data_IF_747761751102
#
_entry.id   IF_747761751102
#
_cell.length_a   1.000
_cell.length_b   1.000
_cell.length_c   1.000
_cell.angle_alpha   90.00
_cell.angle_beta   90.00
_cell.angle_gamma   90.00
#
_symmetry.space_group_name_H-M   'P 1'
#
loop_
_entity.id
_entity.type
_entity.pdbx_description
1 polymer ?
#
# COMPACT_ATOMS: atom_id res chain seq x y z
N UNK A 1 -4.52 22.73 13.63
CA UNK A 1 -4.69 21.32 13.72
C UNK A 1 -4.79 20.92 12.33
N UNK A 2 -3.96 20.20 11.50
CA UNK A 2 -4.07 19.74 10.40
C UNK A 2 -4.76 19.23 10.05
N UNK A 3 -6.04 19.50 9.37
CA UNK A 3 -6.89 18.16 8.51
C UNK A 3 -6.00 17.42 7.34
N UNK A 4 -6.61 15.93 8.52
CA UNK A 4 -6.11 14.61 8.00
C UNK A 4 -7.20 14.33 6.70
N UNK A 5 -6.50 14.51 5.42
CA UNK A 5 -7.19 14.55 4.14
C UNK A 5 -7.50 13.08 3.91
N UNK A 6 -8.41 12.99 3.69
CA UNK A 6 -8.86 11.46 3.49
C UNK A 6 -9.20 11.06 1.99
N UNK A 7 -8.91 10.18 1.04
CA UNK A 7 -9.06 9.85 -0.10
C UNK A 7 -10.31 9.80 -0.37
N UNK A 8 -10.58 10.58 -1.65
CA UNK A 8 -12.04 10.73 -2.50
C UNK A 8 -12.21 9.05 -2.53
N UNK A 9 -13.46 8.74 -1.72
CA UNK A 9 -14.58 7.49 -2.34
C UNK A 9 -13.94 6.71 -3.78
N UNK A 10 -14.02 7.47 -4.78
CA UNK A 10 -13.96 7.12 -5.92
C UNK A 10 -12.41 6.10 -6.65
N UNK A 11 -11.28 6.66 -5.47
CA UNK A 11 -10.11 6.25 -5.58
C UNK A 11 -9.46 4.90 -4.45
N UNK A 12 -10.33 5.01 -3.75
CA UNK A 12 -9.95 3.92 -2.92
C UNK A 12 -10.53 2.78 -3.48
N UNK A 13 -9.25 1.90 -2.91
CA UNK A 13 -9.03 0.46 -3.46
C UNK A 13 -10.48 -0.09 -2.57
N UNK A 14 -10.83 -1.03 -3.40
CA UNK A 14 -12.22 -1.61 -3.00
C UNK A 14 -12.55 -2.40 -1.69
N UNK A 15 -11.44 -2.54 -1.41
CA UNK A 15 -10.99 -3.68 -0.18
C UNK A 15 -11.32 -2.46 0.49
N UNK A 16 -11.32 -1.26 1.08
CA UNK A 16 -11.61 -0.11 2.01
C UNK A 16 -13.09 0.46 1.44
N UNK A 17 -13.42 0.05 0.49
CA UNK A 17 -14.94 0.82 0.50
C UNK A 17 -15.94 0.26 1.63
N UNK A 18 -16.07 -0.49 2.23
CA UNK A 18 -17.01 -1.07 3.17
C UNK A 18 -16.69 -0.62 4.61
N UNK A 19 -15.79 0.08 4.89
CA UNK A 19 -15.82 0.83 6.38
C UNK A 19 -16.04 1.94 6.06
N UNK A 20 -16.86 2.44 7.62
CA UNK A 20 -17.07 3.85 8.00
C UNK A 20 -15.94 5.21 7.30
N UNK A 21 -16.55 6.03 6.71
CA UNK A 21 -15.34 6.62 5.91
C UNK A 21 -14.34 7.74 7.11
N UNK A 22 -15.73 7.29 8.34
CA UNK A 22 -14.26 8.28 9.52
C UNK A 22 -13.38 7.78 10.19
N UNK A 23 -13.73 6.25 9.96
CA UNK A 23 -12.38 5.11 10.60
C UNK A 23 -11.59 4.91 9.27
N UNK A 24 -11.58 4.92 7.90
CA UNK A 24 -11.08 4.58 6.79
C UNK A 24 -9.70 4.91 7.07
N UNK A 25 -8.52 4.01 7.03
CA UNK A 25 -7.35 4.55 7.15
C UNK A 25 -6.98 5.87 6.12
N UNK A 26 -5.94 6.50 6.19
CA UNK A 26 -5.50 7.62 5.76
C UNK A 26 -4.66 7.16 4.42
N UNK A 27 -4.57 7.92 3.62
CA UNK A 27 -3.76 7.56 2.25
C UNK A 27 -2.12 7.70 2.62
N UNK A 28 -1.69 8.13 3.68
CA UNK A 28 -0.17 7.96 4.32
C UNK A 28 -0.28 6.60 4.96
N UNK A 29 -1.43 6.44 5.76
CA UNK A 29 -1.38 4.73 6.45
C UNK A 29 -1.22 3.56 5.19
N UNK A 30 -2.10 3.65 4.25
CA UNK A 30 -2.58 3.03 2.94
C UNK A 30 -0.80 2.88 2.44
N UNK A 31 -0.40 4.06 2.32
CA UNK A 31 1.01 3.99 1.69
C UNK A 31 2.59 2.98 2.51
N UNK A 32 1.78 3.29 3.62
CA UNK A 32 2.83 2.89 4.77
C UNK A 32 2.43 1.27 4.76
N UNK A 33 1.54 0.95 4.77
CA UNK A 33 0.95 -0.45 4.99
C UNK A 33 1.42 -1.73 3.70
N UNK A 34 1.09 -0.93 2.28
CA UNK A 34 1.39 -1.17 1.09
C UNK A 34 3.02 -1.31 1.12
N UNK A 35 3.80 -0.24 1.39
CA UNK A 35 4.85 -0.72 1.72
C UNK A 35 5.59 -1.90 2.35
N UNK A 36 4.89 -1.91 3.38
CA UNK A 36 5.07 -3.57 4.65
C UNK A 36 4.73 -4.42 4.06
N UNK A 37 3.28 -4.30 3.22
CA UNK A 37 3.32 -5.74 2.58
C UNK A 37 4.01 -5.80 1.38
N UNK A 38 4.69 -4.74 0.53
CA UNK A 38 5.77 -5.19 -0.57
C UNK A 38 6.94 -5.71 0.20
N UNK A 39 7.47 -5.38 0.99
CA UNK A 39 9.01 -5.86 2.17
C UNK A 39 8.35 -7.76 2.30
N UNK A 40 7.25 -7.75 3.06
CA UNK A 40 7.27 -8.98 3.65
C UNK A 40 7.14 -10.11 2.39
N UNK A 41 6.42 -9.22 1.19
CA UNK A 41 6.37 -10.33 -0.27
C UNK A 41 7.66 -10.58 -0.70
N UNK A 42 8.63 -9.53 -0.35
CA UNK A 42 9.72 -9.30 -0.85
C UNK A 42 11.06 -11.14 -0.25
N UNK A 43 10.39 -10.50 1.38
CA UNK A 43 11.30 -11.40 1.89
C UNK A 43 10.58 -13.16 1.57
N UNK A 44 9.11 -13.43 1.57
CA UNK A 44 8.29 -14.45 1.25
C UNK A 44 9.13 -15.11 -0.22
N UNK A 45 9.93 -14.14 -1.29
CA UNK A 45 10.25 -14.64 -2.46
C UNK A 45 11.71 -14.95 -2.18
N UNK A 46 12.54 -14.40 -1.09
CA UNK A 46 13.68 -14.70 -0.90
C UNK A 46 13.97 -15.75 -0.42
N UNK A 47 12.67 -16.55 0.37
CA UNK A 47 13.09 -17.38 1.42
C UNK A 47 12.12 -18.57 0.61
N UNK A 48 11.58 -18.72 -0.38
CA UNK A 48 10.62 -19.61 -1.09
C UNK A 48 11.48 -20.60 -1.40
N UNK A 49 11.71 -21.75 -1.02
CA UNK A 49 12.28 -23.18 -1.22
C UNK A 49 11.89 -24.29 -2.09
N UNK A 50 10.03 -24.36 -2.01
CA UNK A 50 9.49 -25.06 -2.85
C UNK A 50 8.93 -24.63 -4.22
N UNK A 51 9.63 -25.00 -5.39
CA UNK A 51 8.99 -24.96 -6.50
C UNK A 51 7.48 -24.67 -6.70
N UNK A 52 6.48 -25.49 -6.54
CA UNK A 52 5.30 -25.31 -6.57
C UNK A 52 4.78 -23.80 -6.25
N UNK A 53 5.44 -23.29 -5.21
CA UNK A 53 4.92 -22.04 -4.75
C UNK A 53 5.89 -20.27 -5.28
N UNK A 54 6.57 -21.09 -6.18
CA UNK A 54 7.41 -20.06 -6.89
C UNK A 54 6.83 -18.79 -7.88
N UNK A 55 5.79 -19.27 -8.31
CA UNK A 55 4.76 -18.85 -9.24
C UNK A 55 3.71 -17.88 -8.14
N UNK A 56 3.37 -18.55 -7.26
CA UNK A 56 3.10 -17.70 -6.36
C UNK A 56 3.50 -16.44 -5.62
N UNK A 57 4.45 -16.88 -4.88
CA UNK A 57 5.64 -15.91 -4.58
C UNK A 57 6.21 -14.72 -6.10
N UNK A 58 6.26 -14.93 -6.86
CA UNK A 58 6.51 -13.96 -7.80
C UNK A 58 5.09 -13.34 -8.31
N UNK A 59 4.11 -13.73 -8.20
CA UNK A 59 2.43 -12.91 -8.46
C UNK A 59 2.21 -12.14 -7.14
N UNK A 60 2.69 -12.50 -5.80
CA UNK A 60 2.79 -11.82 -4.68
C UNK A 60 3.61 -10.29 -4.63
N UNK A 61 4.84 -10.73 -4.96
CA UNK A 61 6.05 -9.81 -5.13
C UNK A 61 5.34 -8.42 -6.20
N UNK A 62 4.85 -9.09 -7.32
CA UNK A 62 4.60 -8.07 -7.69
C UNK A 62 3.15 -6.95 -7.55
N UNK A 63 2.53 -7.72 -7.51
CA UNK A 63 1.07 -7.10 -7.00
C UNK A 63 1.06 -6.14 -5.87
N UNK A 64 2.23 -6.53 -4.85
CA UNK A 64 2.05 -5.58 -3.52
C UNK A 64 3.10 -4.24 -4.33
N UNK A 65 3.93 -4.81 -4.82
CA UNK A 65 5.02 -3.19 -5.84
C UNK A 65 3.97 -2.59 -6.48
N UNK A 66 3.20 -3.02 -7.29
CA UNK A 66 2.48 -2.25 -8.21
C UNK A 66 1.25 -1.68 -7.32
N UNK A 67 1.09 -2.25 -6.03
CA UNK A 67 -0.06 -1.32 -5.49
C UNK A 67 0.50 -0.57 -4.35
N UNK A 68 1.75 -0.63 -4.19
CA UNK A 68 2.64 0.57 -3.38
C UNK A 68 3.10 1.45 -4.27
N UNK A 69 3.21 1.52 -5.85
CA UNK A 69 3.76 2.49 -6.23
C UNK A 69 2.55 3.28 -6.85
N UNK A 70 1.25 2.48 -6.71
CA UNK A 70 0.09 3.49 -7.44
C UNK A 70 -0.59 4.53 -5.89
N UNK A 71 -0.54 3.69 -5.00
CA UNK A 71 -0.58 4.93 -3.47
C UNK A 71 0.13 5.67 -3.44
N UNK A 72 1.53 5.89 -3.96
CA UNK A 72 2.28 6.67 -4.06
C UNK A 72 2.03 7.65 -5.08
N UNK A 73 1.84 7.30 -6.33
CA UNK A 73 1.46 8.35 -7.01
C UNK A 73 0.02 9.26 -6.86
N UNK A 74 -0.83 8.20 -6.38
CA UNK A 74 -1.77 9.38 -5.54
C UNK A 74 -1.55 9.90 -4.20
N UNK A 75 -0.88 9.66 -3.56
CA UNK A 75 -0.56 10.29 -2.60
C UNK A 75 0.57 11.90 -3.20
N UNK A 76 1.44 11.42 -4.16
CA UNK A 76 1.62 12.99 -4.57
C UNK A 76 0.97 13.34 -5.35
N UNK A 77 0.06 13.25 -5.93
CA UNK A 77 -0.89 14.12 -6.95
C UNK A 77 -1.90 14.96 -5.77
N UNK A 78 -2.17 14.09 -4.79
CA UNK A 78 -3.08 14.32 -3.81
C UNK A 78 -2.11 15.89 -2.82
N UNK A 79 -0.85 15.72 -3.11
CA UNK A 79 0.29 16.52 -1.59
C UNK A 79 -0.21 16.18 -0.91
N UNK A 80 -0.14 15.20 -0.33
CA UNK A 80 -0.12 14.21 0.74
C UNK A 80 1.42 13.98 1.21
N UNK A 81 1.65 14.10 0.43
CA UNK A 81 3.81 13.31 0.94
C UNK A 81 4.00 14.68 1.64
N UNK A 82 4.04 14.85 3.08
CA UNK A 82 4.82 15.91 3.54
C UNK A 82 5.66 15.32 4.86
N UNK A 83 6.62 15.27 4.93
CA UNK A 83 7.30 14.79 5.79
C UNK A 83 7.57 13.67 6.88
N UNK A 84 6.37 12.51 6.59
CA UNK A 84 5.95 12.01 7.43
C UNK A 84 6.38 10.02 6.80
N UNK A 85 6.15 10.16 5.55
CA UNK A 85 6.93 8.92 5.09
C UNK A 85 8.53 9.15 5.84
N UNK A 86 8.37 7.28 6.55
CA UNK A 86 10.15 7.29 7.34
C UNK A 86 10.48 6.58 6.34
N UNK A 87 11.36 6.92 5.45
CA UNK A 87 12.45 6.36 4.46
C UNK A 87 13.43 5.83 5.60
N UNK A 88 13.05 4.83 6.73
CA UNK A 88 14.94 4.11 7.07
C UNK A 88 14.74 3.31 6.53
#
# INVERSE_FOLDING_TARGET
>A
MGKIRYLKKSLMPSEILNEDIEKAPSLVELVNKAKEEWLDAKYFFEEVTDPNLVDHAIFRIESAEKKYIYLLKLASAEKVINNKVQLS
#
